data_IF_661913357180
#
_entry.id   IF_661913357180
#
_cell.length_a   1.000
_cell.length_b   1.000
_cell.length_c   1.000
_cell.angle_alpha   90.00
_cell.angle_beta   90.00
_cell.angle_gamma   90.00
#
_symmetry.space_group_name_H-M   'P 1'
#
loop_
_entity.id
_entity.type
_entity.pdbx_description
1 polymer ?
#
# COMPACT_ATOMS: atom_id res chain seq x y z
N UNK A 1 -15.18 -16.01 35.19
CA UNK A 1 -13.63 -16.05 34.36
C UNK A 1 -13.76 -14.59 33.47
N UNK A 2 -14.09 -13.47 34.16
CA UNK A 2 -13.80 -12.54 33.92
C UNK A 2 -12.92 -10.82 33.92
N UNK A 3 -12.45 -11.14 35.76
CA UNK A 3 -11.48 -10.70 35.84
C UNK A 3 -9.91 -10.33 35.80
N UNK A 4 -9.24 -11.29 34.64
CA UNK A 4 -8.29 -11.66 33.92
C UNK A 4 -8.44 -10.05 32.39
N UNK A 5 -9.77 -10.17 32.08
CA UNK A 5 -10.13 -9.11 31.04
C UNK A 5 -9.77 -7.45 31.59
N UNK A 6 -10.48 -7.09 32.65
CA UNK A 6 -9.85 -5.97 33.73
C UNK A 6 -9.23 -5.40 33.77
N UNK A 7 -8.28 -6.66 34.40
CA UNK A 7 -6.91 -5.78 34.53
C UNK A 7 -6.39 -5.96 33.24
N UNK A 8 -5.92 -6.61 32.45
CA UNK A 8 -5.07 -6.31 31.67
C UNK A 8 -5.64 -4.93 30.51
N UNK A 9 -6.91 -4.95 30.56
CA UNK A 9 -7.41 -3.48 29.89
C UNK A 9 -7.23 -2.38 30.80
N UNK A 10 -7.37 -2.43 31.84
CA UNK A 10 -6.63 -1.71 32.59
C UNK A 10 -4.89 -1.33 33.06
N UNK A 11 -4.13 -2.29 32.49
CA UNK A 11 -2.10 -2.40 32.16
C UNK A 11 -2.60 -1.73 31.02
N UNK A 12 -3.39 -1.98 29.93
CA UNK A 12 -2.86 -1.15 28.60
C UNK A 12 -3.32 0.30 28.55
N UNK A 13 -4.42 0.83 29.46
CA UNK A 13 -4.87 2.09 29.53
C UNK A 13 -3.78 2.57 30.54
N UNK A 14 -2.79 2.28 31.37
CA UNK A 14 -2.10 2.54 31.82
C UNK A 14 -0.48 3.22 31.32
N UNK A 15 -0.79 2.18 30.03
CA UNK A 15 0.40 2.20 29.18
C UNK A 15 0.58 3.40 28.28
N UNK A 16 -1.01 3.35 28.12
CA UNK A 16 -1.37 4.44 26.76
C UNK A 16 -1.48 6.36 27.25
N UNK A 17 -1.63 5.63 28.83
CA UNK A 17 -1.76 7.12 29.29
C UNK A 17 -0.37 8.08 29.90
N UNK A 18 0.51 7.21 29.92
CA UNK A 18 1.80 7.41 30.05
C UNK A 18 3.24 7.90 29.12
N UNK A 19 2.25 7.29 27.61
CA UNK A 19 3.37 7.45 26.54
C UNK A 19 2.69 9.29 26.20
N UNK A 20 4.20 9.72 25.41
CA UNK A 20 4.19 11.12 24.56
C UNK A 20 2.55 10.91 23.43
N UNK A 21 2.04 12.19 23.37
CA UNK A 21 0.99 12.50 22.63
C UNK A 21 1.06 11.59 21.03
N UNK A 22 2.64 11.62 20.76
CA UNK A 22 2.86 11.54 19.11
C UNK A 22 2.62 9.57 19.01
N UNK A 23 3.22 8.94 20.07
CA UNK A 23 3.09 7.45 20.44
C UNK A 23 1.51 6.85 20.85
N UNK A 24 0.67 8.11 21.18
CA UNK A 24 -0.52 7.31 21.49
C UNK A 24 -1.41 7.15 19.82
N UNK A 25 -1.23 8.01 19.38
CA UNK A 25 -1.49 8.34 18.00
C UNK A 25 -1.17 6.91 17.13
N UNK A 26 -0.12 6.36 16.81
CA UNK A 26 0.63 5.10 16.61
C UNK A 26 0.18 3.82 17.30
N UNK A 27 -0.53 3.87 18.63
CA UNK A 27 -1.04 2.96 19.35
C UNK A 27 -2.72 2.66 18.60
N UNK A 28 -3.24 3.84 18.58
CA UNK A 28 -4.62 4.03 17.94
C UNK A 28 -4.70 3.83 16.58
N UNK A 29 -4.11 4.05 15.55
CA UNK A 29 -3.44 3.40 14.41
C UNK A 29 -3.65 1.95 14.05
N UNK A 30 -2.94 1.47 14.71
CA UNK A 30 -2.34 0.22 15.18
C UNK A 30 -3.65 -0.90 15.30
N UNK A 31 -4.56 -0.20 16.61
CA UNK A 31 -6.02 -1.32 16.72
C UNK A 31 -6.80 -0.85 16.12
N UNK A 32 -6.43 0.28 14.86
CA UNK A 32 -7.89 0.04 13.67
C UNK A 32 -6.81 -0.78 13.07
N UNK A 33 -5.97 -0.77 12.66
CA UNK A 33 -5.36 -1.75 11.57
C UNK A 33 -5.88 -3.30 12.51
N UNK A 34 -5.89 -3.48 13.34
CA UNK A 34 -5.83 -4.85 13.73
C UNK A 34 -8.15 -5.10 13.70
N UNK A 35 -8.45 -4.20 13.86
CA UNK A 35 -10.16 -3.96 13.81
C UNK A 35 -10.43 -4.41 12.71
N UNK A 36 -9.39 -3.58 11.43
CA UNK A 36 -9.95 -4.04 10.27
C UNK A 36 -9.76 -5.40 9.42
N UNK A 37 -8.07 -5.47 9.73
CA UNK A 37 -8.32 -7.17 9.76
C UNK A 37 -9.49 -8.17 10.07
N UNK A 38 -9.84 -7.71 11.32
CA UNK A 38 -10.64 -8.51 11.88
C UNK A 38 -12.14 -8.28 11.32
N UNK A 39 -12.34 -7.67 10.15
CA UNK A 39 -13.69 -7.19 10.01
C UNK A 39 -13.20 -7.61 8.20
N UNK A 40 -12.03 -7.70 7.57
CA UNK A 40 -11.82 -7.90 6.74
C UNK A 40 -11.91 -9.39 6.26
N UNK A 41 -12.94 -10.04 5.87
CA UNK A 41 -12.87 -11.63 5.07
C UNK A 41 -11.87 -11.38 4.06
N UNK A 42 -11.09 -12.93 4.11
CA UNK A 42 -10.71 -12.69 2.85
C UNK A 42 -10.92 -12.51 1.41
N UNK A 43 -12.14 -12.41 1.08
CA UNK A 43 -12.86 -12.00 -0.07
C UNK A 43 -12.66 -10.55 -0.02
N UNK A 44 -13.28 -9.75 1.42
CA UNK A 44 -13.06 -8.27 0.42
C UNK A 44 -12.68 -7.45 0.84
N UNK A 45 -11.48 -7.83 0.39
CA UNK A 45 -9.86 -6.97 0.15
C UNK A 45 -9.83 -6.18 -0.77
N UNK A 46 -11.02 -5.70 -1.93
CA UNK A 46 -11.33 -4.52 -2.16
C UNK A 46 -11.87 -3.25 -2.11
N UNK A 47 -12.24 -3.63 -0.89
CA UNK A 47 -12.49 -2.19 -0.71
C UNK A 47 -11.46 -1.10 0.63
N UNK A 48 -10.06 -1.25 0.77
CA UNK A 48 -9.30 -0.03 1.57
C UNK A 48 -9.85 0.89 1.35
N UNK A 49 -10.07 1.81 2.00
CA UNK A 49 -11.06 3.06 1.81
C UNK A 49 -9.50 3.87 1.55
N UNK A 50 -9.90 3.50 -0.01
CA UNK A 50 -8.86 5.09 -0.69
C UNK A 50 -9.86 6.32 -0.87
N UNK A 51 -10.01 6.88 0.28
CA UNK A 51 -11.08 7.93 0.13
C UNK A 51 -9.47 9.30 0.03
N UNK A 52 -8.48 9.27 0.06
CA UNK A 52 -7.37 9.77 0.16
C UNK A 52 -6.86 10.03 -1.15
N UNK A 53 -6.58 9.14 -2.47
CA UNK A 53 -5.99 9.31 -3.56
C UNK A 53 -6.81 9.18 -4.76
N UNK A 54 -8.52 9.31 -4.77
CA UNK A 54 -9.16 9.35 -5.44
C UNK A 54 -8.96 11.00 -6.41
N UNK A 55 -8.39 11.79 -6.62
CA UNK A 55 -7.90 12.76 -7.14
C UNK A 55 -7.26 12.52 -8.01
N UNK A 56 -6.00 11.39 -7.23
CA UNK A 56 -4.30 11.65 -8.40
C UNK A 56 -5.40 10.07 -9.28
N UNK A 57 -5.63 9.58 -8.66
CA UNK A 57 -6.48 8.29 -10.06
C UNK A 57 -7.56 8.44 -10.96
N UNK A 58 -8.41 9.37 -10.38
CA UNK A 58 -9.11 10.50 -10.93
C UNK A 58 -8.75 10.98 -12.73
N UNK A 59 -7.22 11.75 -11.93
CA UNK A 59 -6.61 12.38 -13.25
C UNK A 59 -5.44 11.31 -13.54
N UNK A 60 -5.00 10.24 -13.49
CA UNK A 60 -4.71 9.07 -14.00
C UNK A 60 -5.36 8.55 -15.43
N UNK A 61 -6.63 8.48 -15.04
CA UNK A 61 -7.33 7.34 -15.65
C UNK A 61 -8.18 8.55 -16.98
N UNK A 62 -8.11 9.76 -16.23
CA UNK A 62 -8.47 11.13 -17.25
C UNK A 62 -7.31 11.29 -18.38
N UNK A 63 -5.83 10.78 -17.69
CA UNK A 63 -4.64 10.53 -18.59
C UNK A 63 -4.60 9.52 -19.55
N UNK A 64 -5.09 8.43 -19.15
CA UNK A 64 -4.64 7.17 -19.90
C UNK A 64 -5.83 6.72 -20.81
N UNK A 65 -7.42 7.67 -20.37
CA UNK A 65 -8.60 7.56 -21.35
C UNK A 65 -8.04 8.38 -22.57
N UNK A 66 -7.29 9.15 -22.84
CA UNK A 66 -7.20 10.20 -24.15
C UNK A 66 -6.29 9.21 -25.39
N UNK A 67 -6.71 9.48 -26.54
CA UNK A 67 -6.48 8.50 -27.21
C UNK A 67 -5.05 8.91 -27.82
N UNK A 68 -4.47 9.93 -27.80
CA UNK A 68 -2.86 10.11 -27.95
C UNK A 68 -2.28 9.87 -26.73
N UNK A 69 -2.64 9.46 -25.31
CA UNK A 69 -2.21 8.60 -24.33
C UNK A 69 -1.99 6.78 -25.00
N UNK A 70 -3.01 6.65 -25.79
CA UNK A 70 -3.21 5.27 -25.90
C UNK A 70 -2.17 5.03 -26.92
N UNK A 71 -2.35 5.80 -27.75
CA UNK A 71 -1.17 5.41 -29.34
C UNK A 71 0.72 5.79 -28.98
N UNK A 72 0.56 6.50 -28.11
CA UNK A 72 1.88 6.68 -27.16
C UNK A 72 2.61 5.54 -26.55
N UNK A 73 1.20 5.22 -25.80
CA UNK A 73 2.02 3.60 -25.02
C UNK A 73 1.90 2.74 -25.82
N UNK A 74 0.95 2.47 -26.78
CA UNK A 74 1.08 0.88 -27.70
C UNK A 74 2.62 1.21 -28.50
N UNK A 75 3.14 2.45 -28.69
CA UNK A 75 4.15 2.97 -29.40
C UNK A 75 5.51 1.91 -28.47
N UNK A 76 5.44 2.54 -27.49
CA UNK A 76 6.53 2.48 -26.14
C UNK A 76 6.47 1.28 -25.82
N UNK A 77 5.43 0.44 -26.08
CA UNK A 77 5.33 -1.58 -25.82
C UNK A 77 5.79 -2.00 -26.91
N UNK A 78 5.55 -1.53 -28.29
CA UNK A 78 6.03 -2.06 -29.61
C UNK A 78 7.99 -2.17 -29.38
N UNK A 79 7.95 -0.89 -29.09
CA UNK A 79 9.64 -0.67 -29.04
C UNK A 79 9.99 -1.11 -27.65
N UNK A 80 9.27 -1.78 -26.45
CA UNK A 80 9.77 -2.53 -25.05
C UNK A 80 9.76 -3.77 -26.11
N UNK A 81 8.87 -4.35 -26.45
CA UNK A 81 8.89 -6.08 -27.31
C UNK A 81 9.86 -5.65 -28.11
N UNK A 82 10.53 -5.11 -29.20
CA UNK A 82 11.14 -5.04 -30.42
C UNK A 82 13.19 -5.37 -29.58
N UNK A 83 13.24 -4.67 -28.52
CA UNK A 83 14.33 -4.49 -27.84
C UNK A 83 14.62 -6.12 -26.82
N UNK A 84 13.24 -6.15 -26.55
CA UNK A 84 13.40 -7.68 -25.79
C UNK A 84 13.66 -8.72 -27.08
N UNK A 85 13.30 -8.86 -27.92
CA UNK A 85 13.34 -9.70 -29.14
C UNK A 85 14.86 -9.60 -29.36
N UNK A 86 15.23 -8.49 -29.79
CA UNK A 86 16.97 -8.05 -29.94
C UNK A 86 17.69 -8.31 -28.83
N UNK A 87 17.44 -8.81 -27.83
CA UNK A 87 18.32 -9.08 -26.30
C UNK A 87 18.85 -8.39 -26.13
N UNK A 88 18.44 -6.92 -26.12
CA UNK A 88 18.60 -5.27 -25.76
C UNK A 88 18.19 -4.97 -23.82
N UNK A 89 16.95 -5.74 -23.63
CA UNK A 89 17.50 -5.84 -22.69
C UNK A 89 18.01 -6.30 -21.06
N UNK A 90 18.13 -5.83 -19.86
CA UNK A 90 18.68 -6.43 -19.14
C UNK A 90 17.56 -6.99 -17.97
N UNK A 91 17.78 -7.79 -16.90
CA UNK A 91 17.13 -7.91 -16.00
C UNK A 91 17.22 -7.02 -15.06
N UNK A 92 16.49 -6.91 -13.93
CA UNK A 92 16.65 -5.63 -12.93
C UNK A 92 16.19 -6.21 -11.89
N UNK A 93 17.25 -6.46 -10.34
CA UNK A 93 16.87 -6.82 -9.32
C UNK A 93 16.79 -5.73 -8.54
N UNK A 94 16.18 -6.11 -7.36
CA UNK A 94 16.25 -5.16 -5.96
C UNK A 94 17.11 -6.00 -5.38
N UNK A 95 18.17 -5.01 -5.02
CA UNK A 95 19.55 -5.39 -4.19
C UNK A 95 19.11 -4.88 -2.67
N UNK A 96 19.95 -6.03 -1.85
CA UNK A 96 19.83 -5.88 -0.57
C UNK A 96 19.50 -4.55 0.52
N UNK A 97 20.06 -3.70 -0.59
CA UNK A 97 19.44 -2.07 0.01
C UNK A 97 18.64 -1.39 -0.27
N UNK A 98 17.81 -2.20 -1.20
CA UNK A 98 16.30 -1.59 -1.81
C UNK A 98 16.68 -0.79 -3.22
N UNK A 99 17.76 -0.85 -3.48
CA UNK A 99 18.66 0.31 -4.81
C UNK A 99 17.94 -0.98 -5.63
N UNK A 100 17.56 -0.63 -7.18
CA UNK A 100 17.93 -1.00 -8.53
C UNK A 100 18.79 -1.30 -8.95
N UNK A 101 19.01 -2.46 -9.32
CA UNK A 101 20.28 -3.13 -10.00
C UNK A 101 20.17 -3.92 -11.22
N UNK A 102 21.25 -3.95 -11.89
CA UNK A 102 21.49 -5.22 -12.96
C UNK A 102 21.15 -6.64 -12.05
N UNK A 103 20.31 -7.28 -12.89
CA UNK A 103 20.37 -8.79 -11.98
C UNK A 103 21.17 -9.97 -13.20
#
# INVERSE_FOLDING_TARGET
>A
MSTLTTEHENRLLGIVRRLPTECVSEVIDFAHLIALRERTTPGDAREHDDSGDTDHDVRWEALLAREDSQDLLESMADEALAEIEAGRTTTVVVTDGGELGPG
#
